data_IF_245691341419
#
_entry.id   IF_245691341419
#
_cell.length_a   1.000
_cell.length_b   1.000
_cell.length_c   1.000
_cell.angle_alpha   90.00
_cell.angle_beta   90.00
_cell.angle_gamma   90.00
#
_symmetry.space_group_name_H-M   'P 1'
#
loop_
_entity.id
_entity.type
_entity.pdbx_description
1 polymer ?
#
# COMPACT_ATOMS: atom_id res chain seq x y z
N UNK A 1 27.86 25.54 -18.11
CA UNK A 1 27.32 24.46 -16.33
C UNK A 1 27.47 22.92 -17.10
N UNK A 2 28.15 22.42 -16.40
CA UNK A 2 27.83 21.23 -17.12
C UNK A 2 27.04 20.49 -16.35
N UNK A 3 25.93 19.64 -17.08
CA UNK A 3 24.70 19.08 -17.06
C UNK A 3 24.98 17.76 -16.50
N UNK A 4 24.51 18.01 -14.87
CA UNK A 4 24.78 17.24 -14.20
C UNK A 4 24.31 15.58 -14.52
N UNK A 5 24.54 14.87 -15.00
CA UNK A 5 23.79 13.46 -15.80
C UNK A 5 23.09 12.83 -14.67
N UNK A 6 22.02 12.59 -14.40
CA UNK A 6 21.02 12.19 -13.80
C UNK A 6 21.47 10.60 -13.57
N UNK A 7 21.89 9.73 -12.20
CA UNK A 7 22.23 8.85 -11.86
C UNK A 7 21.00 7.87 -10.65
N UNK A 8 21.62 6.57 -10.57
CA UNK A 8 20.56 5.98 -9.86
C UNK A 8 21.84 5.07 -9.45
N UNK A 9 21.38 4.89 -7.94
CA UNK A 9 22.28 4.34 -6.80
C UNK A 9 22.70 3.71 -7.22
N UNK A 10 23.91 3.09 -7.04
CA UNK A 10 24.86 1.74 -7.03
C UNK A 10 24.28 0.35 -6.13
N UNK A 11 23.95 0.95 -4.92
CA UNK A 11 23.80 -0.33 -4.06
C UNK A 11 22.01 -0.37 -4.23
N UNK A 12 21.19 0.43 -4.57
CA UNK A 12 19.77 0.04 -4.85
C UNK A 12 19.07 0.70 -5.89
N UNK A 13 17.97 1.20 -5.92
CA UNK A 13 17.51 1.58 -7.72
C UNK A 13 16.84 3.20 -6.86
N UNK A 14 16.97 3.55 -6.08
CA UNK A 14 16.93 5.56 -6.11
C UNK A 14 17.80 6.27 -7.02
N UNK A 15 16.67 7.07 -7.17
CA UNK A 15 17.32 7.92 -8.30
C UNK A 15 17.59 9.08 -7.76
N UNK A 16 18.83 9.82 -8.25
CA UNK A 16 19.50 11.04 -7.34
C UNK A 16 18.71 12.51 -7.97
N UNK A 17 18.43 13.73 -7.00
CA UNK A 17 17.58 14.31 -6.90
C UNK A 17 16.11 14.10 -6.46
N UNK A 18 15.51 13.05 -7.23
CA UNK A 18 14.50 12.31 -6.64
C UNK A 18 13.94 12.91 -4.53
N UNK A 19 13.32 13.84 -4.13
CA UNK A 19 12.96 13.87 -3.04
C UNK A 19 14.57 14.14 -2.23
N UNK A 20 14.98 14.80 -2.15
CA UNK A 20 16.67 14.74 -1.29
C UNK A 20 17.40 13.77 -1.42
N UNK A 21 17.46 12.60 -2.54
CA UNK A 21 18.64 11.60 -2.87
C UNK A 21 19.86 12.25 -3.01
N UNK A 22 20.82 12.46 -2.60
CA UNK A 22 22.18 12.15 -2.89
C UNK A 22 22.83 10.97 -2.73
N UNK A 23 23.64 11.29 -3.91
CA UNK A 23 25.25 9.96 -4.14
C UNK A 23 26.39 11.21 -3.66
N UNK A 24 26.89 9.96 -2.74
CA UNK A 24 28.24 9.93 -2.61
C UNK A 24 28.99 9.67 -3.69
N UNK A 25 30.33 9.87 -3.47
CA UNK A 25 31.62 9.41 -4.10
C UNK A 25 31.56 8.19 -4.45
N UNK A 26 31.11 7.22 -3.65
CA UNK A 26 30.77 5.79 -4.50
C UNK A 26 29.18 5.71 -5.36
N UNK A 27 29.24 6.52 -5.95
CA UNK A 27 27.52 6.79 -6.54
C UNK A 27 26.22 5.89 -5.59
N UNK A 28 26.28 6.01 -4.00
CA UNK A 28 25.52 5.39 -3.10
C UNK A 28 24.75 5.96 -2.52
N UNK A 29 23.15 6.28 -2.46
CA UNK A 29 22.54 7.32 -2.20
C UNK A 29 22.57 7.25 -0.74
N UNK A 30 21.69 8.39 0.04
CA UNK A 30 21.82 8.73 1.67
C UNK A 30 21.47 7.69 2.62
N UNK A 31 19.97 7.28 2.02
CA UNK A 31 19.47 5.43 2.49
C UNK A 31 20.37 4.28 2.68
N UNK A 32 21.29 4.34 1.47
CA UNK A 32 22.02 3.30 1.26
C UNK A 32 23.72 3.44 2.26
N UNK A 33 23.82 4.82 2.76
CA UNK A 33 24.79 5.05 3.80
C UNK A 33 24.58 5.14 4.86
N UNK A 34 23.43 5.52 5.08
CA UNK A 34 22.59 5.41 6.12
C UNK A 34 21.71 5.27 7.04
N UNK A 35 21.45 3.71 7.49
CA UNK A 35 20.35 2.92 7.64
C UNK A 35 19.63 3.41 8.55
N UNK A 36 19.48 4.44 9.45
CA UNK A 36 18.90 5.49 10.35
C UNK A 36 18.27 6.72 9.63
N UNK A 37 18.86 6.85 8.39
CA UNK A 37 18.18 8.20 7.40
C UNK A 37 17.13 7.79 7.18
N UNK A 38 15.65 9.15 7.06
CA UNK A 38 14.59 9.22 7.22
C UNK A 38 14.55 10.54 6.21
N UNK A 39 13.01 10.54 5.35
CA UNK A 39 12.72 11.92 4.85
C UNK A 39 11.27 11.80 5.03
N UNK A 40 10.66 12.71 4.70
CA UNK A 40 9.64 12.95 4.99
C UNK A 40 8.47 11.72 4.22
N UNK A 41 8.88 10.79 3.05
CA UNK A 41 7.89 10.51 2.63
C UNK A 41 8.49 8.81 2.97
N UNK A 42 9.55 8.76 3.97
CA UNK A 42 9.79 7.03 3.98
C UNK A 42 9.38 6.97 5.64
N UNK A 43 8.80 6.58 5.82
CA UNK A 43 8.19 6.05 7.43
C UNK A 43 8.67 4.56 8.20
N UNK A 44 9.95 3.75 7.15
CA UNK A 44 10.33 2.22 7.43
C UNK A 44 11.01 2.65 8.87
N UNK A 45 10.54 1.59 9.58
CA UNK A 45 11.16 1.35 11.56
C UNK A 45 11.63 0.43 11.61
N UNK A 46 13.04 0.39 11.96
CA UNK A 46 13.94 -0.33 12.27
C UNK A 46 13.67 -1.04 13.45
N UNK A 47 13.24 -2.33 13.87
CA UNK A 47 12.61 -2.71 15.10
C UNK A 47 13.86 -3.57 15.34
N UNK A 48 14.53 -2.94 16.96
CA UNK A 48 15.10 -3.67 18.03
C UNK A 48 15.24 -5.84 17.36
N UNK A 49 16.10 -6.54 17.39
CA UNK A 49 15.72 -8.00 17.96
C UNK A 49 14.79 -7.93 19.24
N UNK A 50 15.42 -7.30 20.09
CA UNK A 50 14.52 -7.72 21.74
C UNK A 50 13.25 -7.18 21.68
N UNK A 51 12.82 -6.43 20.23
CA UNK A 51 11.40 -5.57 20.43
C UNK A 51 10.66 -6.88 19.91
N UNK A 52 11.54 -7.10 18.34
CA UNK A 52 11.07 -8.36 17.56
C UNK A 52 10.32 -9.48 18.76
N UNK A 53 11.56 -10.53 19.47
CA UNK A 53 11.27 -11.16 20.12
C UNK A 53 9.77 -11.10 21.39
N UNK A 54 9.99 -9.53 21.37
CA UNK A 54 8.73 -9.57 22.55
C UNK A 54 7.51 -9.75 22.11
N UNK A 55 7.30 -9.38 20.21
CA UNK A 55 5.90 -9.47 19.67
C UNK A 55 5.76 -10.63 19.42
N UNK A 56 6.35 -11.20 19.14
CA UNK A 56 6.69 -12.93 19.04
C UNK A 56 5.72 -13.82 20.19
N UNK A 57 6.33 -13.84 21.21
CA UNK A 57 5.45 -13.84 22.16
C UNK A 57 4.28 -13.14 22.62
N UNK A 58 4.02 -12.24 22.49
CA UNK A 58 2.64 -11.25 22.30
C UNK A 58 1.81 -12.11 21.09
N UNK A 59 2.58 -12.34 20.23
CA UNK A 59 1.80 -12.93 18.58
C UNK A 59 0.99 -14.80 19.74
N UNK A 60 2.22 -15.30 19.80
CA UNK A 60 1.83 -16.60 20.70
C UNK A 60 0.99 -16.32 21.53
N UNK A 61 0.57 -15.65 22.80
CA UNK A 61 -0.31 -15.55 23.65
C UNK A 61 -1.51 -15.27 22.98
N UNK A 62 -1.79 -14.53 21.55
CA UNK A 62 -3.04 -14.09 21.11
C UNK A 62 -3.40 -15.16 20.80
N UNK A 63 -2.95 -15.67 19.79
CA UNK A 63 -3.15 -17.51 19.16
C UNK A 63 -3.83 -18.12 20.29
N UNK A 64 -2.93 -18.25 21.71
CA UNK A 64 -3.47 -19.14 22.88
C UNK A 64 -4.53 -18.69 23.17
N UNK A 65 -4.95 -17.50 23.68
CA UNK A 65 -6.47 -16.88 24.05
C UNK A 65 -6.96 -17.37 23.19
N UNK A 66 -7.07 -16.85 22.01
CA UNK A 66 -7.93 -17.03 20.78
C UNK A 66 -8.42 -18.77 20.85
N UNK A 67 -7.76 -19.58 20.93
CA UNK A 67 -8.07 -20.88 20.75
C UNK A 67 -8.82 -21.22 21.96
N UNK A 68 -8.60 -20.55 22.71
CA UNK A 68 -9.08 -21.40 24.55
C UNK A 68 -10.72 -20.61 24.52
N UNK A 69 -10.80 -19.40 23.77
CA UNK A 69 -11.99 -18.91 23.88
C UNK A 69 -13.01 -19.24 22.87
N UNK A 70 -12.23 -19.89 21.71
CA UNK A 70 -12.94 -20.54 19.99
C UNK A 70 -14.41 -20.88 20.38
N UNK A 71 -14.33 -21.96 21.37
CA UNK A 71 -15.59 -22.82 21.59
C UNK A 71 -16.70 -21.56 21.39
N UNK A 72 -16.71 -20.76 21.96
CA UNK A 72 -17.93 -19.71 22.74
C UNK A 72 -18.06 -18.73 21.59
N UNK A 73 -16.98 -18.61 20.72
CA UNK A 73 -17.12 -17.76 19.47
C UNK A 73 -17.78 -17.81 18.03
N UNK A 74 -18.41 -17.15 17.28
CA UNK A 74 -18.16 -17.39 15.83
C UNK A 74 -17.54 -17.20 15.03
N UNK A 75 -16.94 -16.27 15.85
CA UNK A 75 -15.54 -16.22 14.60
C UNK A 75 -14.80 -15.97 15.87
N UNK A 76 -13.10 -16.07 15.31
CA UNK A 76 -12.12 -15.52 16.12
C UNK A 76 -11.69 -14.39 16.52
N UNK A 77 -11.05 -14.10 14.32
CA UNK A 77 -10.76 -12.88 14.35
C UNK A 77 -11.39 -12.37 12.60
N UNK A 78 -11.67 -11.14 12.46
CA UNK A 78 -11.78 -10.62 11.19
C UNK A 78 -10.20 -10.28 10.64
N UNK A 79 -10.16 -10.98 8.80
CA UNK A 79 -9.10 -10.90 8.45
C UNK A 79 -9.59 -9.57 7.14
N UNK A 80 -8.75 -8.61 7.10
CA UNK A 80 -8.72 -7.93 6.50
C UNK A 80 -8.48 -8.20 4.60
N UNK A 81 -9.01 -8.96 3.59
CA UNK A 81 -9.03 -9.75 2.28
C UNK A 81 -9.08 -8.91 1.35
N UNK A 82 -7.83 -8.44 0.67
CA UNK A 82 -7.91 -7.91 -0.71
C UNK A 82 -7.80 -8.78 -2.39
N UNK A 83 -7.78 -9.91 -1.87
CA UNK A 83 -7.39 -10.72 -3.08
C UNK A 83 -5.98 -10.92 -3.54
N UNK A 84 -4.56 -9.88 -2.85
CA UNK A 84 -3.17 -10.01 -3.11
C UNK A 84 -2.85 -11.41 -2.38
N UNK A 85 -1.53 -11.73 -2.93
CA UNK A 85 -0.88 -12.35 -2.03
C UNK A 85 -0.57 -13.10 -0.83
N UNK A 86 -0.67 -11.82 -0.20
CA UNK A 86 -0.18 -11.79 1.66
C UNK A 86 -1.25 -11.95 1.97
N UNK A 87 -2.30 -11.43 1.85
CA UNK A 87 -3.93 -11.69 2.72
C UNK A 87 -4.75 -12.81 2.14
N UNK A 88 -4.49 -13.41 0.77
CA UNK A 88 -4.70 -14.92 0.53
C UNK A 88 -3.85 -15.83 1.47
N UNK A 89 -2.63 -15.77 1.27
CA UNK A 89 -1.95 -16.74 2.42
C UNK A 89 -1.55 -16.43 4.02
N UNK A 90 -1.79 -15.44 4.11
CA UNK A 90 -2.45 -15.00 5.73
C UNK A 90 -3.79 -15.90 6.09
N UNK A 91 -4.79 -15.94 5.12
CA UNK A 91 -5.80 -16.47 5.21
C UNK A 91 -6.02 -17.82 5.26
N UNK A 92 -4.97 -18.18 4.37
CA UNK A 92 -4.75 -19.91 4.49
C UNK A 92 -4.01 -20.39 5.48
N UNK A 93 -3.12 -19.57 5.94
CA UNK A 93 -2.27 -20.13 7.29
C UNK A 93 -3.08 -20.04 8.54
N UNK A 94 -4.37 -19.02 8.36
CA UNK A 94 -5.03 -18.42 10.07
C UNK A 94 -5.70 -19.75 10.18
N UNK A 95 -6.38 -20.27 8.90
CA UNK A 95 -7.49 -21.35 8.88
C UNK A 95 -6.86 -22.85 8.83
N UNK A 96 -5.99 -22.77 8.04
CA UNK A 96 -5.54 -24.62 7.97
C UNK A 96 -4.35 -24.78 8.97
N UNK A 97 -3.49 -23.68 9.10
CA UNK A 97 -2.06 -23.96 9.86
C UNK A 97 -2.27 -23.64 11.59
N UNK A 98 -2.96 -23.01 11.47
CA UNK A 98 -3.76 -22.15 12.54
C UNK A 98 -5.08 -22.83 13.54
N UNK A 99 -5.89 -23.11 12.50
CA UNK A 99 -7.08 -23.54 12.65
C UNK A 99 -7.81 -22.58 13.34
N UNK A 100 -7.99 -21.41 13.37
CA UNK A 100 -8.65 -20.35 13.76
C UNK A 100 -10.52 -20.18 12.71
N UNK A 101 -11.17 -19.55 13.33
CA UNK A 101 -12.58 -19.32 12.61
C UNK A 101 -12.69 -17.55 12.28
N UNK A 102 -11.78 -17.71 10.86
CA UNK A 102 -12.13 -16.24 10.39
C UNK A 102 -13.39 -16.17 9.89
N UNK A 103 -13.79 -14.63 9.67
CA UNK A 103 -13.96 -13.84 9.23
C UNK A 103 -13.40 -12.92 7.88
N UNK A 104 -13.47 -13.40 6.54
CA UNK A 104 -12.97 -12.54 5.79
C UNK A 104 -13.42 -11.27 5.42
N UNK A 105 -13.08 -10.38 5.37
CA UNK A 105 -13.72 -8.88 4.97
C UNK A 105 -12.69 -8.42 3.59
N UNK A 106 -13.73 -8.07 2.51
CA UNK A 106 -13.28 -7.52 1.61
C UNK A 106 -14.00 -6.11 1.35
N UNK A 107 -13.20 -4.80 1.23
CA UNK A 107 -13.65 -3.32 0.87
C UNK A 107 -13.50 -2.98 -0.44
N UNK A 108 -14.51 -2.89 -1.37
CA UNK A 108 -14.17 -3.02 -3.07
C UNK A 108 -14.79 -1.14 -3.09
N UNK A 109 -13.15 -0.69 -3.02
CA UNK A 109 -13.06 0.91 -3.18
C UNK A 109 -13.24 1.16 -4.63
N UNK A 110 -13.91 0.60 -5.54
CA UNK A 110 -14.29 1.07 -7.04
C UNK A 110 -13.66 0.74 -7.62
N UNK A 111 -12.23 0.86 -7.77
CA UNK A 111 -11.24 0.38 -8.46
C UNK A 111 -10.31 -0.42 -8.18
N UNK A 112 -10.86 -2.10 -7.36
CA UNK A 112 -9.94 -3.04 -7.74
C UNK A 112 -9.76 -3.27 -9.13
N UNK A 113 -9.06 -3.88 -9.39
CA UNK A 113 -8.23 -4.65 -10.66
C UNK A 113 -8.97 -6.23 -10.52
N UNK A 114 -9.46 -6.25 -11.73
CA UNK A 114 -10.33 -7.73 -12.32
C UNK A 114 -9.82 -8.87 -11.75
N UNK A 115 -7.93 -8.85 -11.51
CA UNK A 115 -6.77 -9.80 -11.35
C UNK A 115 -7.26 -10.02 -9.40
N UNK A 116 -7.53 -9.25 -8.68
CA UNK A 116 -7.71 -9.26 -7.48
C UNK A 116 -9.09 -9.61 -7.17
N UNK A 117 -10.06 -9.27 -7.85
CA UNK A 117 -11.51 -9.91 -7.98
C UNK A 117 -11.69 -11.06 -8.12
N UNK A 118 -10.64 -11.90 -9.28
CA UNK A 118 -10.86 -13.39 -9.71
C UNK A 118 -10.39 -13.76 -8.72
N UNK A 119 -8.09 -13.60 -8.21
CA UNK A 119 -7.82 -13.91 -6.63
C UNK A 119 -9.19 -14.42 -5.69
N UNK A 120 -9.42 -13.20 -4.89
CA UNK A 120 -10.81 -13.30 -3.86
C UNK A 120 -11.98 -14.51 -4.77
N UNK A 121 -12.53 -14.34 -5.69
CA UNK A 121 -13.63 -15.93 -6.20
C UNK A 121 -12.63 -16.94 -6.01
N UNK A 122 -11.29 -17.10 -6.34
CA UNK A 122 -10.72 -18.35 -6.35
C UNK A 122 -10.36 -18.88 -5.27
N UNK A 123 -9.74 -17.97 -4.78
CA UNK A 123 -9.52 -17.84 -3.53
C UNK A 123 -11.01 -18.93 -2.10
N UNK A 124 -11.75 -18.13 -2.35
CA UNK A 124 -13.02 -18.53 -1.54
C UNK A 124 -13.72 -20.00 -2.01
N UNK A 125 -13.48 -20.15 -3.48
CA UNK A 125 -14.09 -21.16 -3.99
C UNK A 125 -13.10 -22.56 -3.97
N UNK A 126 -11.60 -22.26 -3.88
CA UNK A 126 -10.93 -23.34 -3.39
C UNK A 126 -10.82 -23.49 -1.99
N UNK A 127 -11.03 -22.61 -0.96
CA UNK A 127 -11.36 -23.07 0.38
C UNK A 127 -12.67 -23.46 1.23
N UNK A 128 -13.72 -23.52 0.04
CA UNK A 128 -15.23 -23.75 0.50
C UNK A 128 -15.40 -22.59 1.77
N UNK A 129 -15.34 -21.71 1.36
CA UNK A 129 -14.86 -20.19 2.28
C UNK A 129 -15.86 -18.94 2.34
N UNK A 130 -16.91 -19.11 1.16
CA UNK A 130 -17.80 -18.31 0.71
C UNK A 130 -18.86 -17.74 2.24
N UNK A 131 -19.23 -18.53 3.04
CA UNK A 131 -20.41 -18.49 3.87
C UNK A 131 -19.35 -17.45 4.86
N UNK A 132 -18.24 -17.80 4.81
CA UNK A 132 -17.59 -16.87 5.88
C UNK A 132 -17.00 -15.75 4.97
N UNK A 133 -17.36 -14.83 4.14
CA UNK A 133 -16.64 -13.71 3.64
C UNK A 133 -17.90 -12.66 3.51
N UNK A 134 -17.50 -11.27 3.73
CA UNK A 134 -17.98 -10.01 3.41
C UNK A 134 -17.82 -8.96 2.57
N UNK A 135 -18.29 -9.26 1.54
CA UNK A 135 -18.19 -8.24 0.47
C UNK A 135 -18.63 -6.72 1.07
N UNK A 136 -17.94 -5.65 0.93
CA UNK A 136 -18.85 -4.02 1.21
C UNK A 136 -18.34 -3.40 -0.06
N UNK A 137 -19.26 -3.31 -0.59
CA UNK A 137 -19.81 -2.19 -2.03
C UNK A 137 -20.02 -0.80 -1.67
N UNK A 138 -21.05 -0.63 -0.66
CA UNK A 138 -21.54 0.45 -0.39
C UNK A 138 -20.65 1.70 0.07
N UNK A 139 -19.58 1.21 -0.06
CA UNK A 139 -18.59 2.71 0.27
C UNK A 139 -18.10 3.13 -0.75
N UNK A 140 -18.42 2.35 -1.90
CA UNK A 140 -17.41 3.33 -3.21
C UNK A 140 -17.82 4.09 -3.26
N UNK A 141 -18.96 5.04 -3.34
CA UNK A 141 -19.31 6.51 -3.36
C UNK A 141 -18.55 7.00 -2.28
N UNK A 142 -18.04 6.72 -1.08
CA UNK A 142 -17.69 7.68 -0.34
C UNK A 142 -15.94 7.19 -0.70
N UNK A 143 -15.50 6.64 -1.14
CA UNK A 143 -13.95 6.22 -1.64
C UNK A 143 -13.91 7.33 -3.05
N UNK A 144 -15.12 7.15 -3.73
CA UNK A 144 -14.90 8.29 -4.80
C UNK A 144 -14.65 9.60 -4.71
N UNK A 145 -15.78 10.23 -3.72
CA UNK A 145 -15.62 11.55 -3.34
C UNK A 145 -14.22 11.81 -2.55
N UNK A 146 -13.38 11.13 -1.58
CA UNK A 146 -12.07 11.05 -0.99
C UNK A 146 -11.16 11.03 -2.22
N UNK A 147 -11.19 10.30 -3.25
CA UNK A 147 -9.93 10.77 -4.67
C UNK A 147 -10.42 12.43 -4.79
N UNK A 148 -11.90 11.96 -5.69
CA UNK A 148 -11.71 13.25 -6.35
C UNK A 148 -11.02 14.83 -5.09
N UNK A 149 -11.42 14.79 -3.67
CA UNK A 149 -10.78 15.74 -3.11
C UNK A 149 -9.43 15.90 -2.83
N UNK A 150 -8.78 14.39 -2.72
CA UNK A 150 -7.22 14.53 -2.55
C UNK A 150 -6.50 14.53 -3.93
N UNK A 151 -7.09 14.52 -4.98
CA UNK A 151 -6.65 14.93 -6.41
C UNK A 151 -6.78 16.57 -6.69
N UNK A 152 -8.10 17.04 -5.91
CA UNK A 152 -8.17 18.54 -6.64
C UNK A 152 -7.20 19.36 -5.53
N UNK A 153 -7.49 18.64 -3.85
CA UNK A 153 -6.71 19.78 -3.16
C UNK A 153 -4.77 19.56 -3.24
N UNK A 154 -4.39 18.41 -3.64
CA UNK A 154 -3.08 17.87 -3.43
C UNK A 154 -2.18 19.51 -4.05
N UNK A 155 -1.27 20.30 -2.88
CA UNK A 155 -0.50 21.22 -3.13
C UNK A 155 1.07 20.49 -3.07
N UNK A 156 1.87 21.37 -4.09
CA UNK A 156 3.09 20.70 -4.33
C UNK A 156 4.09 21.00 -3.46
N UNK A 157 3.62 21.33 -1.79
CA UNK A 157 4.93 21.42 -0.71
C UNK A 157 4.24 19.95 0.37
N UNK A 158 3.31 19.33 -0.49
CA UNK A 158 3.06 18.07 0.42
C UNK A 158 3.46 16.94 0.20
N UNK A 159 3.80 15.88 0.70
CA UNK A 159 4.03 14.85 0.61
C UNK A 159 3.67 14.10 -0.85
N UNK A 160 3.98 13.11 -1.70
CA UNK A 160 3.95 12.62 -2.71
C UNK A 160 2.20 12.06 -2.65
N UNK A 161 1.69 12.42 -3.91
CA UNK A 161 -0.10 12.41 -4.02
C UNK A 161 -0.29 10.56 -3.85
N UNK A 162 0.29 10.12 -3.87
CA UNK A 162 0.50 8.33 -3.74
C UNK A 162 0.29 7.95 -2.42
N UNK A 163 1.05 8.59 -1.43
CA UNK A 163 1.35 8.58 -0.53
C UNK A 163 0.01 9.00 0.52
N UNK A 164 -0.19 10.07 0.29
CA UNK A 164 -1.40 11.30 0.88
C UNK A 164 -2.93 10.26 0.30
N UNK A 165 -3.22 9.58 -0.62
CA UNK A 165 -4.08 8.76 -1.25
C UNK A 165 -4.27 7.58 -0.66
N UNK A 166 -3.06 6.85 -0.44
CA UNK A 166 -3.06 5.59 0.03
C UNK A 166 -3.04 5.76 1.57
N UNK A 167 -2.42 6.63 2.16
CA UNK A 167 -2.97 6.95 4.18
C UNK A 167 -4.41 6.76 4.00
N UNK A 168 -5.02 8.00 3.65
CA UNK A 168 -6.51 8.61 3.68
C UNK A 168 -7.45 7.39 3.20
N UNK A 169 -6.87 6.36 2.33
CA UNK A 169 -7.84 5.22 1.80
C UNK A 169 -7.69 3.86 2.94
N UNK A 170 -6.45 3.66 2.89
CA UNK A 170 -5.96 2.94 4.32
C UNK A 170 -6.69 3.06 5.41
N UNK A 171 -7.29 4.32 5.88
CA UNK A 171 -7.37 4.61 7.14
C UNK A 171 -9.42 4.62 7.17
N UNK A 172 -10.00 5.02 6.02
CA UNK A 172 -11.65 4.71 5.88
C UNK A 172 -11.37 2.80 5.69
N UNK A 173 -10.59 2.14 4.83
CA UNK A 173 -10.86 0.51 4.35
C UNK A 173 -10.72 0.29 6.07
N UNK A 174 -9.57 0.15 6.80
CA UNK A 174 -9.25 -0.24 8.32
C UNK A 174 -10.34 -0.20 8.78
N UNK A 175 -11.03 1.60 9.19
CA UNK A 175 -12.36 1.59 9.78
C UNK A 175 -13.65 0.79 9.50
N UNK A 176 -13.75 0.17 8.08
CA UNK A 176 -14.50 -0.47 7.65
C UNK A 176 -14.62 -1.92 8.01
N UNK A 177 -12.98 -1.94 7.78
CA UNK A 177 -12.97 -3.51 8.72
C UNK A 177 -13.22 -3.96 9.87
N UNK A 178 -12.81 -2.55 10.54
CA UNK A 178 -12.86 -3.08 12.29
C UNK A 178 -14.38 -2.98 12.72
N UNK A 179 -14.91 -1.58 12.23
CA UNK A 179 -16.18 -1.83 12.30
C UNK A 179 -17.31 -2.95 11.84
N UNK A 180 -16.51 -4.14 11.44
CA UNK A 180 -17.36 -5.66 10.95
C UNK A 180 -17.38 -6.11 12.40
N UNK A 181 -15.67 -5.94 12.68
CA UNK A 181 -15.53 -6.62 14.12
C UNK A 181 -16.58 -6.09 15.31
N UNK A 182 -16.54 -4.46 15.87
CA UNK A 182 -16.68 -4.11 16.71
C UNK A 182 -18.55 -4.85 16.08
N UNK A 183 -18.99 -4.38 15.21
CA UNK A 183 -20.60 -4.86 15.06
C UNK A 183 -21.05 -6.55 15.65
N UNK A 184 -20.05 -7.68 15.19
CA UNK A 184 -19.74 -9.08 15.77
C UNK A 184 -19.28 -9.37 17.11
N UNK A 185 -19.03 -7.95 17.80
CA UNK A 185 -17.84 -8.33 18.58
C UNK A 185 -16.34 -9.25 19.10
N UNK A 186 -15.87 -9.45 17.53
CA UNK A 186 -15.40 -9.95 17.63
C UNK A 186 -13.84 -9.09 18.04
N UNK A 187 -13.01 -10.06 18.75
CA UNK A 187 -11.63 -9.08 19.60
C UNK A 187 -10.44 -8.89 19.05
N UNK A 188 -10.42 -9.14 17.47
CA UNK A 188 -8.89 -9.26 17.11
C UNK A 188 -9.14 -8.76 15.32
N UNK A 189 -8.47 -8.15 14.88
CA UNK A 189 -8.91 -7.92 13.26
C UNK A 189 -6.81 -8.36 12.46
N UNK A 190 -6.85 -8.86 11.63
CA UNK A 190 -5.35 -8.96 10.96
C UNK A 190 -5.72 -8.47 9.86
N UNK A 191 -4.50 -7.66 9.47
CA UNK A 191 -3.78 -7.27 8.15
C UNK A 191 -2.59 -7.49 7.23
N UNK A 192 -2.71 -8.17 6.31
CA UNK A 192 -2.07 -9.17 5.72
C UNK A 192 -0.75 -8.12 5.34
N UNK A 193 -0.04 -7.04 5.71
CA UNK A 193 1.19 -5.93 5.55
C UNK A 193 2.12 -6.70 5.58
N UNK A 194 3.21 -6.48 4.34
CA UNK A 194 4.05 -7.28 4.35
C UNK A 194 5.55 -6.79 5.36
N UNK A 195 6.32 -6.98 5.91
CA UNK A 195 7.82 -6.08 6.47
C UNK A 195 8.11 -5.18 5.67
N UNK A 196 8.09 -4.95 4.52
CA UNK A 196 8.67 -4.52 3.57
C UNK A 196 7.54 -2.65 3.14
N UNK A 197 6.48 -3.17 3.58
CA UNK A 197 5.46 -2.41 3.32
C UNK A 197 5.87 -1.26 3.98
N UNK A 198 5.60 0.27 3.51
CA UNK A 198 6.04 1.83 4.61
C UNK A 198 5.11 1.75 5.62
N UNK A 199 4.52 1.38 6.70
CA UNK A 199 4.04 1.35 7.74
C UNK A 199 4.33 2.20 9.08
N UNK A 200 3.68 3.32 8.87
CA UNK A 200 3.32 3.56 10.69
C UNK A 200 3.79 3.05 12.05
N UNK A 201 3.24 1.97 11.65
CA UNK A 201 3.45 0.65 12.87
C UNK A 201 3.70 -0.11 12.78
N UNK A 202 4.30 -1.20 13.72
CA UNK A 202 4.94 -2.33 13.38
C UNK A 202 4.12 -3.43 13.53
N UNK A 203 3.95 -4.22 14.46
CA UNK A 203 3.10 -5.15 14.70
C UNK A 203 1.83 -4.91 15.37
N UNK A 204 1.45 -4.22 16.04
CA UNK A 204 0.24 -4.12 16.43
C UNK A 204 -0.32 -2.28 16.35
N UNK A 205 -1.34 -2.00 15.37
CA UNK A 205 -1.75 -0.40 15.27
C UNK A 205 -2.50 -0.19 16.62
N UNK A 206 -2.01 0.77 17.44
CA UNK A 206 -1.79 1.44 19.20
C UNK A 206 -3.97 1.99 19.23
N UNK A 207 -4.43 1.73 20.05
CA UNK A 207 -5.98 2.17 20.07
C UNK A 207 -5.98 3.45 20.01
N UNK A 208 -5.17 4.28 20.47
CA UNK A 208 -4.79 5.66 20.13
C UNK A 208 -4.75 6.15 19.11
N UNK A 209 -4.19 5.66 17.83
CA UNK A 209 -4.02 5.84 16.77
C UNK A 209 -5.03 5.34 16.05
N UNK A 210 -5.75 4.29 15.92
CA UNK A 210 -6.90 4.17 15.88
C UNK A 210 -8.33 5.21 15.80
N UNK A 211 -8.54 5.52 17.08
CA UNK A 211 -9.24 6.50 17.94
C UNK A 211 -8.51 7.66 16.95
N UNK A 212 -7.87 8.23 16.76
CA UNK A 212 -7.29 9.36 16.15
C UNK A 212 -7.50 9.70 14.65
N UNK A 213 -6.67 8.47 13.98
CA UNK A 213 -6.64 8.34 12.09
C UNK A 213 -7.81 7.81 11.72
N UNK A 214 -8.67 7.18 12.42
CA UNK A 214 -9.72 6.30 11.65
C UNK A 214 -11.00 7.23 12.30
N UNK A 215 -11.22 8.31 12.33
CA UNK A 215 -11.75 9.38 12.18
C UNK A 215 -11.89 10.29 11.01
N UNK A 216 -13.11 10.59 11.08
CA UNK A 216 -13.29 11.32 9.24
C UNK A 216 -12.40 13.02 9.94
N UNK A 217 -11.23 13.11 10.14
CA UNK A 217 -10.61 14.36 9.63
C UNK A 217 -10.68 15.30 8.88
N UNK A 218 -11.03 14.60 7.64
CA UNK A 218 -11.21 15.23 6.65
C UNK A 218 -12.96 15.84 6.64
N UNK A 219 -13.71 15.61 7.34
CA UNK A 219 -15.04 15.94 7.10
C UNK A 219 -15.38 17.17 7.73
N UNK A 220 -14.45 17.29 8.86
CA UNK A 220 -14.68 19.55 9.00
C UNK A 220 -14.42 19.87 7.59
N UNK A 221 -13.56 19.50 6.92
CA UNK A 221 -13.43 21.06 5.80
C UNK A 221 -14.36 20.21 4.23
N UNK A 222 -14.85 19.06 4.47
CA UNK A 222 -15.33 18.57 2.96
C UNK A 222 -16.62 17.73 2.70
N UNK A 223 -16.73 17.87 1.27
CA UNK A 223 -18.24 17.12 0.96
C UNK A 223 -18.67 15.58 1.95
N UNK A 224 -17.98 14.93 2.55
CA UNK A 224 -18.64 13.82 3.07
C UNK A 224 -20.32 14.70 4.18
N UNK A 225 -21.02 13.74 3.51
CA UNK A 225 -22.51 13.61 4.27
C UNK A 225 -22.34 12.59 6.02
N UNK A 226 -23.40 12.61 6.36
CA UNK A 226 -23.50 11.96 7.15
C UNK A 226 -23.93 10.44 7.32
N UNK A 227 -23.85 9.80 5.28
CA UNK A 227 -23.86 8.53 5.00
C UNK A 227 -22.71 8.40 4.81
N UNK A 228 -21.75 9.00 4.45
CA UNK A 228 -20.10 8.77 4.23
C UNK A 228 -19.18 8.79 5.86
N UNK A 229 -20.16 9.43 6.64
CA UNK A 229 -19.56 9.24 8.21
C UNK A 229 -19.57 7.88 8.51
N UNK A 230 -20.79 7.16 8.27
CA UNK A 230 -21.17 6.23 8.70
C UNK A 230 -20.09 4.69 8.47
N UNK A 231 -18.90 5.38 7.33
CA UNK A 231 -17.91 3.95 7.27
C UNK A 231 -16.99 4.47 8.49
N UNK A 232 -16.56 5.50 9.35
CA UNK A 232 -15.63 5.85 9.74
C UNK A 232 -16.07 5.26 11.38
N UNK A 233 -15.42 5.08 12.20
CA UNK A 233 -15.50 4.82 13.52
C UNK A 233 -16.44 6.19 14.41
N UNK A 234 -16.93 5.78 15.22
CA UNK A 234 -18.09 6.49 15.93
C UNK A 234 -17.34 7.10 17.12
N UNK A 235 -18.00 7.98 17.79
CA UNK A 235 -17.83 8.34 19.55
C UNK A 235 -18.98 7.08 19.92
N UNK A 236 -19.26 6.44 19.72
CA UNK A 236 -19.99 5.53 20.57
C UNK A 236 -18.83 3.85 20.36
N UNK A 237 -18.60 3.82 19.05
CA UNK A 237 -17.61 2.56 18.62
C UNK A 237 -16.61 2.83 19.41
N UNK A 238 -15.84 4.24 19.94
CA UNK A 238 -14.83 4.18 20.35
C UNK A 238 -15.22 3.99 22.20
N UNK A 239 -16.18 4.80 22.79
CA UNK A 239 -16.33 4.83 24.15
C UNK A 239 -17.11 3.27 24.48
N UNK A 240 -17.62 2.82 24.00
CA UNK A 240 -17.90 0.92 24.12
C UNK A 240 -16.81 0.11 24.78
N UNK A 241 -15.51 0.44 24.47
CA UNK A 241 -14.76 -0.11 25.07
C UNK A 241 -14.01 -1.33 24.07
N UNK A 242 -15.29 -1.54 22.78
CA UNK A 242 -15.16 -2.62 22.08
C UNK A 242 -14.00 -2.41 20.55
N UNK A 243 -13.14 -1.87 20.75
CA UNK A 243 -12.41 -1.71 19.23
C UNK A 243 -11.24 -2.87 19.72
N UNK A 244 -11.70 -3.64 18.47
CA UNK A 244 -10.59 -4.57 18.51
C UNK A 244 -8.93 -4.43 18.37
N UNK A 245 -8.20 -5.83 19.09
CA UNK A 245 -6.72 -5.23 18.71
C UNK A 245 -6.80 -5.33 16.84
N UNK A 246 -6.00 -4.41 16.44
CA UNK A 246 -5.58 -4.95 15.04
C UNK A 246 -3.68 -5.18 14.71
N UNK A 247 -3.88 -6.04 14.17
CA UNK A 247 -2.49 -6.58 14.53
C UNK A 247 -2.11 -6.84 12.85
N UNK A 248 -0.70 -7.12 12.94
CA UNK A 248 0.20 -6.99 11.59
C UNK A 248 1.26 -8.04 11.63
N UNK A 249 0.97 -9.82 11.13
CA UNK A 249 0.91 -10.65 11.51
C UNK A 249 2.66 -10.94 10.83
N UNK A 250 2.47 -10.86 9.68
CA UNK A 250 3.69 -10.65 8.85
C UNK A 250 4.72 -10.00 9.44
N UNK A 251 4.94 -8.82 10.82
CA UNK A 251 6.52 -8.30 11.45
C UNK A 251 6.50 -9.14 12.18
N UNK A 252 5.83 -10.14 12.49
CA UNK A 252 6.79 -11.66 13.72
C UNK A 252 6.26 -12.76 12.66
N UNK A 253 5.71 -13.24 12.05
CA UNK A 253 5.87 -14.00 11.32
C UNK A 253 7.05 -14.39 10.09
N UNK A 254 7.79 -15.29 9.92
CA UNK A 254 8.73 -15.50 8.92
C UNK A 254 8.09 -15.54 7.69
N UNK A 255 8.62 -14.02 6.96
CA UNK A 255 8.15 -13.54 5.56
C UNK A 255 9.04 -14.11 4.72
N UNK A 256 8.93 -14.75 3.22
CA UNK A 256 9.77 -14.13 2.53
C UNK A 256 8.56 -14.27 1.17
N UNK A 257 8.82 -13.50 0.48
CA UNK A 257 8.15 -13.24 -1.12
C UNK A 257 7.92 -14.34 -1.66
N UNK A 258 8.95 -15.24 -2.34
CA UNK A 258 8.54 -16.78 -2.91
C UNK A 258 7.85 -17.73 -2.55
N UNK A 259 8.34 -17.51 -0.78
CA UNK A 259 7.38 -18.76 -0.28
C UNK A 259 6.30 -18.13 -0.22
N UNK A 260 5.80 -17.31 -0.08
CA UNK A 260 4.23 -16.52 -0.44
C UNK A 260 3.15 -17.11 -1.52
N UNK A 261 4.40 -16.25 -2.54
CA UNK A 261 3.77 -16.56 -4.09
C UNK A 261 3.70 -18.32 -3.85
N UNK A 262 4.62 -19.13 -4.11
CA UNK A 262 4.46 -20.27 -3.74
C UNK A 262 3.60 -21.14 -3.04
N UNK A 263 3.68 -20.50 -1.83
CA UNK A 263 1.82 -20.95 -1.12
C UNK A 263 0.25 -21.25 -1.86
N UNK A 264 0.58 -19.68 -2.46
CA UNK A 264 -0.68 -19.82 -2.61
C UNK A 264 -0.86 -20.29 -4.47
N UNK A 265 -0.26 -20.11 -4.87
CA UNK A 265 0.28 -20.69 -6.02
C UNK A 265 -0.25 -22.75 -6.15
N UNK A 266 0.88 -23.20 -5.48
CA UNK A 266 0.97 -24.14 -5.30
C UNK A 266 -0.61 -24.92 -4.58
N UNK A 267 -1.18 -24.50 -3.87
CA UNK A 267 -2.61 -24.55 -3.16
C UNK A 267 -3.70 -24.09 -4.17
N UNK A 268 -3.43 -23.40 -5.51
CA UNK A 268 -4.10 -22.73 -6.15
C UNK A 268 -5.12 -21.93 -6.05
N UNK A 269 -4.68 -21.40 -4.75
CA UNK A 269 -5.57 -20.11 -4.38
C UNK A 269 -5.59 -18.69 -4.96
N UNK A 270 -4.56 -18.75 -6.23
CA UNK A 270 -4.12 -17.71 -6.93
C UNK A 270 -3.68 -18.22 -8.38
N UNK A 271 -3.69 -17.99 -9.28
CA UNK A 271 -3.84 -18.37 -10.53
C UNK A 271 -1.96 -18.19 -10.59
N UNK A 272 -1.15 -18.83 -11.39
CA UNK A 272 -0.06 -18.83 -11.81
C UNK A 272 0.42 -17.35 -12.04
N UNK A 273 1.38 -16.22 -11.68
CA UNK A 273 1.69 -15.24 -12.44
C UNK A 273 0.45 -14.10 -12.07
N UNK A 274 -0.12 -14.35 -11.40
CA UNK A 274 -1.41 -13.59 -10.42
C UNK A 274 -1.25 -13.08 -8.89
N UNK A 275 0.06 -13.67 -8.60
CA UNK A 275 0.23 -13.55 -7.19
C UNK A 275 0.88 -11.86 -7.61
N UNK A 276 1.19 -11.24 -8.50
CA UNK A 276 2.50 -9.72 -8.40
C UNK A 276 1.75 -8.93 -7.99
N UNK A 277 2.38 -7.59 -7.61
CA UNK A 277 1.56 -6.64 -6.70
C UNK A 277 1.52 -5.53 -7.75
N UNK A 278 2.04 -5.49 -9.11
CA UNK A 278 1.70 -4.80 -10.01
C UNK A 278 0.75 -5.11 -11.16
N UNK A 279 0.01 -6.22 -10.59
CA UNK A 279 -1.86 -6.44 -11.22
C UNK A 279 -2.47 -6.50 -10.73
N UNK A 280 -2.02 -6.54 -9.16
CA UNK A 280 -2.93 -6.57 -7.65
C UNK A 280 -3.43 -5.34 -7.41
N UNK A 281 -2.29 -4.21 -7.36
CA UNK A 281 -2.54 -3.60 -6.45
C UNK A 281 -3.73 -2.37 -6.96
N UNK A 282 -4.59 -1.41 -6.49
CA UNK A 282 -5.94 -0.66 -6.92
C UNK A 282 -5.08 0.28 -8.11
N UNK A 283 -6.05 0.82 -9.31
CA UNK A 283 -5.85 1.63 -9.91
C UNK A 283 -5.78 3.09 -9.85
N UNK A 284 -6.08 3.18 -8.59
CA UNK A 284 -6.05 4.60 -8.21
C UNK A 284 -4.44 4.92 -8.05
N UNK A 285 -3.45 3.83 -7.23
CA UNK A 285 -2.28 3.96 -7.09
C UNK A 285 -1.54 4.05 -8.42
N UNK A 286 -2.24 3.35 -9.63
CA UNK A 286 -1.70 4.02 -11.42
C UNK A 286 -1.79 5.05 -11.03
N UNK A 287 -3.06 5.61 -11.29
CA UNK A 287 -3.54 7.23 -11.22
C UNK A 287 -2.33 8.20 -10.45
N UNK A 288 -2.55 7.90 -9.16
CA UNK A 288 -1.33 8.73 -8.29
C UNK A 288 0.08 8.58 -8.62
N UNK A 289 0.55 7.25 -9.32
CA UNK A 289 1.97 7.47 -9.23
C UNK A 289 1.97 8.18 -11.07
N UNK A 290 1.05 8.12 -11.90
CA UNK A 290 1.26 9.39 -13.28
C UNK A 290 1.33 10.64 -13.02
N UNK A 291 0.54 10.78 -11.76
CA UNK A 291 0.47 11.87 -10.96
C UNK A 291 2.23 12.34 -10.40
N UNK A 292 2.43 11.69 -9.52
CA UNK A 292 3.90 11.70 -9.04
C UNK A 292 4.97 11.89 -9.85
N UNK A 293 5.15 10.78 -10.79
CA UNK A 293 6.28 10.89 -11.89
C UNK A 293 6.22 11.84 -12.50
N UNK A 294 5.07 12.74 -13.28
CA UNK A 294 5.09 13.92 -13.87
C UNK A 294 5.14 15.17 -13.21
N UNK A 295 5.11 14.97 -12.09
CA UNK A 295 5.23 16.03 -11.03
C UNK A 295 6.39 16.13 -10.57
N UNK A 296 6.79 15.06 -10.16
CA UNK A 296 8.25 15.17 -8.59
C UNK A 296 9.24 14.31 -9.62
N UNK A 297 9.11 13.37 -10.77
CA UNK A 297 9.88 12.59 -10.98
C UNK A 297 10.64 11.36 -10.60
N UNK A 298 9.19 10.63 -9.81
CA UNK A 298 10.13 9.10 -8.85
C UNK A 298 8.40 9.13 -8.07
N UNK A 299 8.18 8.01 -8.18
CA UNK A 299 7.18 6.85 -7.37
C UNK A 299 7.80 6.58 -6.12
N UNK A 300 6.62 6.96 -4.71
CA UNK A 300 6.62 6.40 -3.52
C UNK A 300 7.47 4.60 -3.30
N UNK A 301 6.80 4.23 -4.25
CA UNK A 301 7.39 2.77 -4.48
C UNK A 301 8.58 2.65 -4.89
N UNK A 302 9.37 2.87 -5.39
CA UNK A 302 10.60 3.61 -5.53
C UNK A 302 11.44 3.13 -4.54
N UNK A 303 11.01 3.50 -3.10
CA UNK A 303 11.69 3.25 -1.61
C UNK A 303 11.26 2.19 -1.32
N UNK A 304 10.44 1.65 -1.24
CA UNK A 304 9.84 0.22 -1.16
C UNK A 304 10.87 -0.98 -1.82
N UNK A 305 10.78 -0.50 -2.91
CA UNK A 305 11.63 -1.99 -4.27
C UNK A 305 12.79 -1.29 -3.77
N UNK A 306 13.50 -0.20 -3.40
CA UNK A 306 15.00 0.48 -2.99
C UNK A 306 15.37 -1.03 -1.78
N UNK A 307 14.35 -0.88 -0.89
CA UNK A 307 13.85 -1.99 0.28
C UNK A 307 14.47 -2.75 0.32
N UNK A 308 13.73 -3.22 -0.81
CA UNK A 308 13.79 -5.26 -0.77
C UNK A 308 15.11 -5.53 -1.33
N UNK A 309 15.99 -4.16 -2.30
CA UNK A 309 17.20 -4.42 -3.03
C UNK A 309 18.42 -4.55 -2.18
N UNK A 310 18.18 -3.62 -1.10
CA UNK A 310 18.65 -3.49 -0.37
C UNK A 310 19.03 -4.87 1.29
N UNK A 311 17.59 -5.11 0.83
CA UNK A 311 17.56 -6.67 2.23
C UNK A 311 18.57 -7.51 0.88
N UNK A 312 17.73 -7.84 -0.14
CA UNK A 312 18.51 -9.05 -1.28
C UNK A 312 18.90 -8.32 -2.45
N UNK A 313 20.15 -7.74 -2.29
CA UNK A 313 21.09 -7.03 -3.88
C UNK A 313 21.31 -8.33 -4.96
N UNK A 314 20.69 -9.35 -4.71
CA UNK A 314 20.26 -10.25 -5.83
C UNK A 314 19.38 -9.96 -7.21
N UNK A 315 18.06 -8.84 -6.24
CA UNK A 315 16.54 -8.47 -7.50
C UNK A 315 17.16 -7.45 -7.63
N UNK A 316 18.54 -6.55 -7.73
CA UNK A 316 18.64 -5.27 -8.06
C UNK A 316 18.21 -5.31 -9.53
N UNK A 317 19.00 -6.15 -10.67
CA UNK A 317 18.76 -5.98 -11.82
C UNK A 317 17.53 -6.27 -12.71
N UNK A 318 16.53 -7.40 -11.60
CA UNK A 318 15.10 -7.40 -12.01
C UNK A 318 14.46 -5.72 -11.70
N UNK A 319 14.87 -5.01 -10.67
CA UNK A 319 14.40 -3.89 -10.39
C UNK A 319 14.44 -3.00 -11.28
N UNK A 320 15.69 -2.49 -11.52
CA UNK A 320 16.19 -1.39 -12.95
C UNK A 320 16.09 -1.91 -13.92
N UNK A 321 15.27 -2.92 -14.25
CA UNK A 321 14.77 -3.28 -16.05
C UNK A 321 13.24 -2.87 -15.76
N UNK A 322 12.40 -3.35 -14.45
CA UNK A 322 10.88 -2.88 -13.95
C UNK A 322 11.14 -1.51 -14.19
N UNK A 323 11.72 -0.78 -13.61
CA UNK A 323 11.78 1.04 -13.83
C UNK A 323 12.17 1.38 -14.96
N UNK A 324 13.18 1.27 -15.61
CA UNK A 324 13.28 1.88 -17.26
C UNK A 324 12.35 0.89 -17.96
N UNK A 325 11.71 0.50 -17.82
CA UNK A 325 10.41 -0.17 -18.80
C UNK A 325 9.45 0.86 -18.21
N UNK A 326 8.70 0.68 -17.27
CA UNK A 326 7.22 1.42 -16.46
C UNK A 326 7.58 2.71 -16.74
N UNK A 327 8.93 3.27 -15.92
CA UNK A 327 8.53 5.19 -15.92
C UNK A 327 8.22 5.44 -17.37
N UNK A 328 8.75 5.35 -18.35
CA UNK A 328 8.82 6.01 -19.57
C UNK A 328 7.02 5.77 -19.79
N UNK A 329 6.42 4.37 -19.85
CA UNK A 329 5.07 4.46 -19.82
C UNK A 329 4.26 5.31 -18.78
N UNK A 330 4.22 5.12 -17.47
CA UNK A 330 3.69 5.92 -17.05
C UNK A 330 3.68 7.45 -17.14
N UNK A 331 4.89 7.95 -17.47
CA UNK A 331 5.11 9.37 -18.25
C UNK A 331 4.08 9.26 -19.64
N UNK A 332 4.01 9.12 -19.85
CA UNK A 332 3.23 8.41 -21.30
C UNK A 332 1.77 8.44 -21.01
N UNK A 333 1.04 7.83 -19.94
CA UNK A 333 -0.40 7.02 -19.52
C UNK A 333 -0.14 5.99 -20.77
N UNK A 334 0.53 5.18 -20.85
CA UNK A 334 0.71 3.88 -21.18
C UNK A 334 0.67 2.57 -20.49
N UNK A 335 0.99 2.84 -19.19
CA UNK A 335 0.94 1.89 -17.87
C UNK A 335 -0.60 1.96 -17.50
N UNK A 336 -0.96 0.68 -17.38
CA UNK A 336 -2.79 0.86 -16.88
C UNK A 336 -3.21 1.63 -17.58
N UNK A 337 -3.25 2.36 -19.23
CA UNK A 337 -4.02 3.23 -19.76
C UNK A 337 -5.12 3.71 -19.62
N UNK A 338 -6.19 2.45 -19.88
CA UNK A 338 -7.71 2.25 -19.63
C UNK A 338 -8.15 2.81 -18.16
N UNK A 339 -7.64 1.91 -17.27
CA UNK A 339 -7.85 1.93 -15.56
C UNK A 339 -7.45 3.47 -15.23
N UNK A 340 -6.74 4.22 -16.01
CA UNK A 340 -6.27 5.17 -15.75
C UNK A 340 -7.17 6.78 -15.72
N UNK A 341 -7.33 6.26 -17.33
CA UNK A 341 -8.83 6.94 -17.73
C UNK A 341 -9.58 6.64 -16.96
N UNK A 342 -10.45 5.44 -16.83
CA UNK A 342 -11.83 5.47 -16.48
C UNK A 342 -11.45 5.84 -14.68
N UNK A 343 -10.28 5.78 -14.22
CA UNK A 343 -10.36 6.59 -12.96
C UNK A 343 -10.67 7.69 -12.76
N UNK A 344 -9.88 8.75 -13.49
CA UNK A 344 -10.01 10.02 -14.06
C UNK A 344 -11.29 10.38 -14.67
N UNK A 345 -12.24 9.62 -15.41
CA UNK A 345 -13.73 9.94 -15.66
C UNK A 345 -15.01 9.78 -14.07
N UNK A 346 -14.42 8.62 -13.69
CA UNK A 346 -14.70 8.58 -12.53
C UNK A 346 -15.14 9.55 -11.50
N UNK A 347 -13.73 9.98 -11.34
CA UNK A 347 -13.91 11.01 -10.05
C UNK A 347 -14.65 12.60 -10.92
N UNK A 348 -14.74 12.71 -12.17
CA UNK A 348 -14.92 13.96 -12.94
C UNK A 348 -13.87 14.81 -13.81
N UNK A 349 -12.70 14.59 -13.48
CA UNK A 349 -11.50 14.91 -13.96
C UNK A 349 -11.43 13.90 -15.57
N UNK A 350 -10.49 15.13 -16.64
CA UNK A 350 -9.82 14.98 -17.71
C UNK A 350 -8.66 14.21 -17.62
N UNK A 351 -7.93 13.90 -18.13
CA UNK A 351 -6.15 13.74 -18.31
C UNK A 351 -5.18 14.79 -18.31
N UNK A 352 -6.04 15.70 -19.47
CA UNK A 352 -5.93 17.16 -18.98
C UNK A 352 -5.50 17.73 -18.21
N UNK A 353 -6.56 18.27 -17.96
CA UNK A 353 -6.50 18.80 -16.48
C UNK A 353 -5.85 18.38 -15.54
N UNK A 354 -5.68 17.14 -15.33
CA UNK A 354 -4.27 16.15 -14.75
C UNK A 354 -3.26 17.58 -15.07
N UNK A 355 -2.86 17.13 -15.88
CA UNK A 355 -1.46 17.71 -16.86
C UNK A 355 -1.63 18.93 -16.31
N UNK A 356 -2.72 19.89 -16.55
CA UNK A 356 -2.32 21.15 -16.18
C UNK A 356 -2.25 21.17 -14.74
N UNK A 357 -2.86 20.80 -14.52
CA UNK A 357 -2.61 21.17 -12.78
C UNK A 357 -0.99 20.68 -12.00
N UNK A 358 -0.50 19.83 -13.21
CA UNK A 358 1.29 19.23 -12.82
C UNK A 358 2.04 20.06 -13.41
N UNK A 359 1.43 20.95 -14.47
CA UNK A 359 2.51 21.39 -15.01
C UNK A 359 2.44 23.53 -15.01
N UNK A 360 1.52 23.26 -13.83
CA UNK A 360 0.91 24.42 -13.36
C UNK A 360 2.26 24.62 -11.68
N UNK A 361 1.89 23.38 -11.52
CA UNK A 361 2.03 22.95 -9.89
C UNK A 361 4.48 23.42 -10.65
N UNK A 362 4.59 22.24 -11.33
CA UNK A 362 5.97 22.20 -11.92
C UNK A 362 6.60 23.47 -12.23
N UNK A 363 5.84 24.35 -12.92
CA UNK A 363 6.04 25.78 -12.67
C UNK A 363 6.85 26.49 -11.71
N UNK A 364 6.39 26.31 -10.93
CA UNK A 364 5.59 26.60 -9.34
C UNK A 364 7.40 26.17 -8.63
N UNK A 365 7.71 25.34 -9.22
CA UNK A 365 9.00 24.29 -8.45
C UNK A 365 10.19 24.59 -8.62
N UNK A 366 11.09 25.28 -6.99
CA UNK A 366 12.29 25.81 -7.90
C UNK A 366 13.25 24.02 -8.22
N UNK A 367 13.13 23.02 -7.48
CA UNK A 367 13.54 21.81 -8.44
C UNK A 367 13.21 21.35 -9.90
N UNK A 368 12.32 22.77 -10.22
CA UNK A 368 12.19 22.29 -12.13
C UNK A 368 12.20 21.27 -13.06
N UNK A 369 14.11 22.04 -13.16
CA UNK A 369 14.73 21.48 -13.87
C UNK A 369 15.72 20.51 -13.71
N UNK A 370 15.50 20.06 -12.70
CA UNK A 370 15.42 18.85 -11.99
C UNK A 370 14.59 17.82 -11.93
N UNK A 371 13.63 17.96 -11.94
CA UNK A 371 13.15 16.97 -12.10
C UNK A 371 12.46 16.52 -13.55
N UNK A 372 13.04 17.79 -14.52
CA UNK A 372 12.56 17.22 -15.55
C UNK A 372 14.01 16.77 -16.59
N UNK A 373 15.17 16.67 -15.80
CA UNK A 373 15.94 16.14 -16.34
C UNK A 373 15.80 14.44 -15.95
N UNK A 374 15.61 14.45 -14.51
CA UNK A 374 15.04 13.00 -14.54
C UNK A 374 14.01 12.44 -15.06
N UNK A 375 12.94 13.09 -15.82
CA UNK A 375 11.86 12.75 -16.53
C UNK A 375 12.44 12.84 -17.93
N UNK A 376 13.51 13.08 -18.54
CA UNK A 376 14.31 13.33 -19.65
C UNK A 376 14.84 11.55 -19.59
N UNK A 377 15.91 11.38 -18.33
CA UNK A 377 16.49 10.10 -18.43
C UNK A 377 15.68 9.57 -18.55
N UNK A 378 14.41 9.05 -18.19
CA UNK A 378 13.48 7.52 -18.08
C UNK A 378 13.29 7.82 -19.79
N UNK A 379 13.00 9.25 -20.65
CA UNK A 379 12.43 8.77 -21.59
C UNK A 379 13.13 9.13 -22.77
N UNK A 380 14.87 8.55 -22.55
CA UNK A 380 15.79 8.57 -23.34
C UNK A 380 15.67 7.41 -23.82
N UNK A 381 15.34 6.73 -25.02
CA UNK A 381 15.09 5.30 -25.88
C UNK A 381 17.06 5.28 -25.42
N UNK A 382 16.78 3.83 -24.38
CA UNK A 382 17.93 2.74 -25.45
C UNK A 382 19.37 3.48 -25.91
N UNK A 383 20.02 4.13 -25.23
CA UNK A 383 21.62 3.67 -25.60
C UNK A 383 21.92 3.13 -24.31
N UNK A 384 22.52 1.88 -24.99
CA UNK A 384 22.92 0.87 -23.65
C UNK A 384 23.75 1.23 -22.44
N UNK A 385 22.93 1.09 -21.59
CA UNK A 385 23.21 1.82 -19.85
C UNK A 385 23.72 0.20 -19.73
N UNK A 386 24.90 0.35 -19.93
CA UNK A 386 26.29 -0.83 -19.43
C UNK A 386 25.75 -1.02 -18.09
N UNK A 387 25.14 -1.95 -17.63
CA UNK A 387 25.05 -2.33 -16.12
C UNK A 387 26.68 -2.77 -15.80
N UNK A 388 27.31 -1.71 -15.27
CA UNK A 388 28.55 -1.99 -14.71
C UNK A 388 28.05 -2.41 -13.23
#
# INVERSE_FOLDING_TARGET
MIEKQVQICSSCILTEGFLGIQLNSEKKCNFCCDSTYKNINWHGRIVSPKLKTKYIEEWNKIIKITKENSKSNTYDCVLGFSGGKDSTALLDYLINDIGLKVLAVTVDIGFMPDIAKENIKRTLNQLKFADHHVLIEDAIPTFTKLYKYLFLNHRSNEILLSRKVCDYCCDLLHSIVVKEAVKRKIPYVFFGYSPDQIFRYFFEIPPCEIKNDWRPKLIENHPFNEEDKKWYLSDEDINNNSIPRVILPYHVLEYREKSIIERVESKNLISKGHADPLLTNCDVVAAASFYDLNRYGGLLYAFQYAELVRQDPSIRKKWLIILKQIFPLILKNKYKEKPVNDFFQKIDFSLDQIRDVIDEQLRKDPQKERINDIKQFFLKKKETIRIS
#
